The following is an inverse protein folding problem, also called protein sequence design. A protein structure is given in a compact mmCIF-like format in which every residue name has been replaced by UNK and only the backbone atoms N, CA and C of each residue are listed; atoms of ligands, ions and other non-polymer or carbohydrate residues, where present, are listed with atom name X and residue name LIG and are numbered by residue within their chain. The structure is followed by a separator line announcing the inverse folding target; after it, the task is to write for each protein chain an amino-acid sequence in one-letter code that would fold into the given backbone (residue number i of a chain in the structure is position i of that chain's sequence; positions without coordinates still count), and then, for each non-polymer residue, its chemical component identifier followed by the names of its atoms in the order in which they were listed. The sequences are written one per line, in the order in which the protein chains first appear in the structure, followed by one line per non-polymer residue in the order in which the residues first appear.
data_IF_251201184986
#
_entry.id   IF_251201184986
#
_cell.length_a   1.000
_cell.length_b   1.000
_cell.length_c   1.000
_cell.angle_alpha   90.00
_cell.angle_beta   90.00
_cell.angle_gamma   90.00
#
_symmetry.space_group_name_H-M   'P 1'
#
loop_
_entity.id
_entity.type
_entity.pdbx_description
1 polymer ?
#
# COMPACT_ATOMS: atom_id res chain seq x y z
N UNK A 1 -13.55 -8.41 -1.57
CA UNK A 1 -13.16 -6.77 -1.51
C UNK A 1 -14.47 -5.80 -1.61
N UNK A 2 -15.29 -5.74 -2.73
CA UNK A 2 -16.71 -4.94 -2.48
C UNK A 2 -17.76 -5.04 -1.87
N UNK A 3 -17.24 -5.81 -0.50
CA UNK A 3 -18.58 -5.71 0.64
C UNK A 3 -17.62 -5.01 1.86
N UNK A 4 -16.63 -4.56 1.65
CA UNK A 4 -15.85 -3.89 2.63
C UNK A 4 -15.72 -2.44 2.27
N UNK A 5 -15.77 -1.89 1.65
CA UNK A 5 -15.66 0.02 1.36
C UNK A 5 -17.06 0.14 0.96
N UNK A 6 -17.19 1.45 1.86
CA UNK A 6 -18.38 2.17 1.75
C UNK A 6 -18.18 3.37 0.98
N UNK A 7 -18.89 4.25 0.54
CA UNK A 7 -19.48 5.01 -0.77
C UNK A 7 -17.86 5.65 -0.79
N UNK A 8 -16.85 5.50 -0.57
CA UNK A 8 -15.59 5.80 -0.77
C UNK A 8 -14.55 5.60 -1.30
N UNK A 9 -14.85 3.88 -1.62
CA UNK A 9 -14.06 3.20 -2.80
C UNK A 9 -13.20 3.91 -3.93
N UNK A 10 -12.69 3.50 -4.59
CA UNK A 10 -11.99 4.42 -5.74
C UNK A 10 -12.81 3.23 -6.80
N UNK A 11 -13.33 3.53 -7.84
CA UNK A 11 -14.35 2.59 -9.08
C UNK A 11 -13.00 1.59 -9.34
N UNK A 12 -12.03 1.90 -9.83
CA UNK A 12 -10.96 1.09 -10.39
C UNK A 12 -9.29 1.24 -9.26
N UNK A 13 -9.39 -0.38 -9.03
CA UNK A 13 -7.78 -0.82 -8.28
C UNK A 13 -7.05 -1.65 -9.23
N UNK A 14 -5.63 -0.88 -9.54
CA UNK A 14 -5.04 -1.61 -10.44
C UNK A 14 -4.28 -2.56 -9.04
N UNK A 15 -3.62 -3.46 -9.69
CA UNK A 15 -2.58 -4.32 -8.99
C UNK A 15 -1.98 -5.96 -9.65
N UNK A 16 -0.62 -5.74 -9.11
CA UNK A 16 -0.15 -7.05 -9.52
C UNK A 16 0.14 -7.95 -8.66
N UNK A 17 0.60 -9.09 -8.90
CA UNK A 17 0.85 -10.02 -8.37
C UNK A 17 -0.08 -11.11 -8.07
N UNK A 18 -0.07 -12.11 -6.67
CA UNK A 18 -1.70 -12.85 -6.42
C UNK A 18 -2.38 -12.64 -5.85
N UNK A 19 -3.43 -12.37 -6.21
CA UNK A 19 -4.64 -11.71 -6.37
C UNK A 19 -5.26 -12.75 -5.23
N UNK A 20 -5.03 -13.97 -5.10
CA UNK A 20 -5.86 -14.47 -3.53
C UNK A 20 -5.47 -14.10 -2.37
N UNK A 21 -4.07 -13.40 -2.24
CA UNK A 21 -4.04 -12.65 -1.08
C UNK A 21 -4.63 -11.65 -0.52
N UNK A 22 -5.33 -11.11 -1.93
CA UNK A 22 -6.21 -10.08 -0.67
C UNK A 22 -7.71 -9.90 -0.36
N UNK A 23 -7.99 -11.42 -0.06
CA UNK A 23 -8.89 -12.30 0.76
C UNK A 23 -8.46 -12.39 2.03
N UNK A 24 -7.12 -12.95 2.03
CA UNK A 24 -6.15 -13.96 3.03
C UNK A 24 -6.69 -12.93 4.11
N UNK A 25 -6.76 -11.96 4.43
CA UNK A 25 -6.61 -10.88 5.61
C UNK A 25 -4.74 -10.81 6.33
N UNK A 26 -4.53 -10.40 7.88
CA UNK A 26 -3.70 -10.28 8.27
C UNK A 26 -3.42 -9.12 9.04
N UNK A 27 -1.37 -9.25 9.38
CA UNK A 27 -1.38 -8.54 10.05
C UNK A 27 -1.07 -6.74 9.45
N UNK A 28 -1.83 -5.62 9.89
CA UNK A 28 -1.93 -4.10 9.18
C UNK A 28 -0.29 -3.64 10.13
N UNK A 29 0.70 -3.39 9.03
CA UNK A 29 1.59 -2.06 9.79
C UNK A 29 1.33 -0.91 9.21
N UNK A 30 1.26 0.20 10.01
CA UNK A 30 1.17 1.27 9.51
C UNK A 30 2.01 2.54 9.76
N UNK A 31 2.37 2.94 9.33
CA UNK A 31 3.72 4.05 9.38
C UNK A 31 3.22 5.19 10.17
N UNK A 32 4.03 5.60 11.36
CA UNK A 32 3.84 7.05 11.72
C UNK A 32 4.58 7.87 11.29
N UNK A 33 4.23 9.41 11.11
CA UNK A 33 5.05 10.40 10.38
C UNK A 33 6.41 10.55 11.24
N UNK A 34 6.61 9.59 12.15
CA UNK A 34 7.82 10.11 13.21
C UNK A 34 8.08 8.82 13.59
N UNK A 35 9.12 8.26 12.87
CA UNK A 35 9.54 6.60 13.33
C UNK A 35 11.33 6.67 13.33
N UNK A 36 11.39 6.55 14.56
CA UNK A 36 13.01 6.43 15.04
C UNK A 36 13.80 4.84 14.31
N UNK A 37 15.08 5.00 14.57
CA UNK A 37 15.68 4.11 14.19
C UNK A 37 15.54 2.80 15.25
N UNK A 38 15.34 2.97 16.32
CA UNK A 38 14.42 1.51 17.10
C UNK A 38 12.91 1.19 16.68
N UNK A 39 12.37 2.05 16.48
CA UNK A 39 11.05 1.33 15.97
C UNK A 39 10.65 1.46 14.33
N UNK A 40 12.00 1.11 13.79
CA UNK A 40 12.16 0.73 12.39
C UNK A 40 12.57 -0.74 12.75
N UNK A 41 13.57 -0.99 13.25
CA UNK A 41 14.07 -2.00 13.66
C UNK A 41 13.21 -2.71 14.15
N UNK A 42 12.13 -2.47 15.29
CA UNK A 42 11.09 -3.66 16.22
C UNK A 42 10.29 -3.35 14.51
N UNK A 43 9.90 -2.41 13.73
CA UNK A 43 8.62 -2.84 13.02
C UNK A 43 9.44 -4.48 11.78
N UNK A 44 10.76 -4.30 11.37
CA UNK A 44 11.00 -5.74 10.89
C UNK A 44 11.33 -7.05 11.41
N UNK A 45 11.56 -6.85 12.98
CA UNK A 45 11.46 -8.16 14.06
C UNK A 45 10.18 -8.52 13.34
N UNK A 46 9.04 -7.74 13.59
CA UNK A 46 7.86 -8.29 13.62
C UNK A 46 6.81 -9.03 12.79
N UNK A 47 7.44 -7.74 11.56
CA UNK A 47 7.78 -8.44 10.23
C UNK A 47 7.82 -10.05 10.08
N UNK A 48 9.33 -10.34 10.50
CA UNK A 48 9.91 -11.18 10.09
C UNK A 48 9.07 -12.29 11.28
N UNK A 49 8.83 -12.06 12.66
CA UNK A 49 8.16 -12.92 13.34
C UNK A 49 6.71 -13.38 12.56
N UNK A 50 5.95 -12.32 11.99
CA UNK A 50 4.91 -12.57 11.19
C UNK A 50 4.93 -13.88 10.13
N UNK A 51 5.75 -13.60 9.52
CA UNK A 51 6.10 -14.07 7.97
C UNK A 51 6.57 -15.63 8.71
N UNK A 52 7.30 -16.13 9.82
CA UNK A 52 7.36 -17.31 10.36
C UNK A 52 6.63 -18.04 10.65
N UNK A 53 5.40 -17.14 11.31
CA UNK A 53 4.51 -18.09 11.99
C UNK A 53 2.82 -18.27 10.82
N UNK A 54 3.48 -17.64 9.24
CA UNK A 54 2.35 -17.82 8.46
C UNK A 54 1.98 -16.93 8.37
N UNK A 55 1.56 -15.61 8.85
CA UNK A 55 0.46 -14.39 8.85
C UNK A 55 1.32 -13.81 7.96
N UNK A 56 -0.20 -13.03 6.87
CA UNK A 56 0.31 -12.20 6.31
C UNK A 56 0.40 -10.98 6.88
N UNK A 57 1.33 -9.76 6.08
CA UNK A 57 1.47 -8.79 5.98
C UNK A 57 0.47 -7.82 5.06
N UNK A 58 0.12 -6.91 5.80
CA UNK A 58 -0.41 -6.00 4.78
C UNK A 58 -0.27 -4.05 5.38
N UNK A 59 0.39 -3.24 4.06
CA UNK A 59 0.58 -2.28 4.79
C UNK A 59 0.60 -1.03 3.77
N UNK A 60 0.50 0.12 3.71
CA UNK A 60 0.89 1.27 2.68
C UNK A 60 1.68 1.48 1.88
N UNK A 61 2.81 0.52 1.97
CA UNK A 61 3.89 0.55 1.00
C UNK A 61 4.64 2.07 0.44
N UNK A 62 4.08 2.75 1.18
CA UNK A 62 4.81 4.19 1.59
C UNK A 62 6.50 3.98 1.82
N UNK A 63 7.17 4.92 1.54
CA UNK A 63 8.91 5.13 1.86
C UNK A 63 8.81 4.40 3.73
N UNK A 64 10.14 4.22 3.77
CA UNK A 64 10.37 3.96 4.82
C UNK A 64 9.86 3.20 5.93
N UNK A 65 9.31 3.13 6.72
CA UNK A 65 8.66 1.66 7.71
C UNK A 65 7.63 0.93 7.05
N UNK A 66 6.76 1.12 6.01
CA UNK A 66 6.29 0.49 5.49
C UNK A 66 6.73 -0.29 4.69
N UNK A 67 7.34 0.14 3.65
CA UNK A 67 9.00 -0.70 3.07
C UNK A 67 9.32 -1.72 3.31
N UNK A 68 10.11 -1.12 4.77
CA UNK A 68 10.94 -2.32 5.63
C UNK A 68 9.83 -3.22 5.91
N UNK A 69 9.25 -3.34 6.41
CA UNK A 69 7.96 -3.88 6.72
C UNK A 69 7.70 -5.33 6.08
N UNK A 70 7.42 -4.52 4.65
CA UNK A 70 7.08 -5.20 3.54
C UNK A 70 8.33 -6.12 2.80
N UNK A 71 9.33 -5.50 2.84
CA UNK A 71 10.64 -6.29 2.71
C UNK A 71 10.97 -7.32 3.25
N UNK A 72 10.90 -6.98 4.82
CA UNK A 72 11.50 -7.93 6.10
C UNK A 72 10.39 -9.42 5.58
N UNK A 73 9.58 -8.93 5.67
CA UNK A 73 8.43 -10.33 5.33
C UNK A 73 8.23 -10.77 4.46
N UNK A 74 8.83 -10.60 3.24
CA UNK A 74 8.96 -11.01 1.90
C UNK A 74 10.34 -11.62 1.50
N UNK A 75 11.07 -11.11 2.40
CA UNK A 75 12.86 -11.92 2.20
C UNK A 75 12.75 -12.63 3.70
N UNK A 76 11.98 -12.91 4.41
CA UNK A 76 11.55 -14.27 5.29
C UNK A 76 10.75 -15.11 4.68
N UNK A 77 10.42 -14.88 3.89
CA UNK A 77 9.38 -16.00 3.00
C UNK A 77 7.97 -15.95 2.91
N UNK A 78 7.83 -14.86 3.90
CA UNK A 78 6.27 -14.68 4.09
C UNK A 78 5.10 -14.36 2.82
N UNK A 79 4.19 -13.67 3.08
CA UNK A 79 2.90 -13.12 2.60
C UNK A 79 3.04 -11.96 2.83
N UNK A 80 2.55 -10.90 1.72
CA UNK A 80 2.63 -9.59 1.58
C UNK A 80 1.75 -8.75 0.72
N UNK A 81 0.75 -8.02 1.30
CA UNK A 81 -0.21 -7.57 0.72
C UNK A 81 0.23 -5.77 0.82
N UNK A 82 0.41 -4.59 -0.05
CA UNK A 82 0.84 -3.46 -0.29
C UNK A 82 0.14 -2.23 -0.66
N UNK A 83 -0.60 -1.58 -0.04
CA UNK A 83 -1.58 -0.44 -0.84
C UNK A 83 -0.92 0.64 -0.88
N UNK A 84 -0.13 0.62 -1.86
CA UNK A 84 1.01 1.94 -2.74
C UNK A 84 -0.70 3.35 -2.66
N UNK A 85 0.15 4.29 -2.09
CA UNK A 85 -0.07 5.50 -2.46
C UNK A 85 0.05 6.21 -3.52
N UNK A 86 0.92 5.65 -5.12
CA UNK A 86 1.23 6.25 -6.03
C UNK A 86 1.20 4.83 -7.06
N UNK A 87 1.61 5.40 -8.21
CA UNK A 87 1.27 4.34 -9.20
C UNK A 87 2.08 3.02 -9.19
N UNK A 88 1.68 1.63 -9.75
CA UNK A 88 2.72 0.95 -9.19
C UNK A 88 3.50 0.23 -10.21
N UNK A 89 3.64 0.88 -11.64
CA UNK A 89 4.60 0.91 -12.55
C UNK A 89 6.45 1.04 -11.85
N UNK A 90 6.68 1.34 -10.97
CA UNK A 90 7.95 1.29 -10.55
C UNK A 90 8.44 0.57 -9.22
N UNK A 91 7.26 0.14 -8.34
CA UNK A 91 7.78 -0.84 -7.68
C UNK A 91 7.64 -2.47 -8.12
N UNK A 92 6.77 -2.49 -9.11
CA UNK A 92 6.37 -3.81 -9.71
C UNK A 92 7.23 -4.28 -10.56
N UNK A 93 8.44 -3.59 -11.35
CA UNK A 93 9.24 -3.63 -11.55
C UNK A 93 10.71 -3.66 -10.82
N UNK A 94 10.67 -3.68 -10.04
CA UNK A 94 11.81 -3.12 -8.53
C UNK A 94 12.40 -4.28 -8.64
N UNK A 95 13.21 -4.57 -8.40
CA UNK A 95 14.26 -6.07 -7.95
C UNK A 95 13.94 -6.53 -6.81
N UNK A 96 13.39 -5.32 -5.75
CA UNK A 96 12.79 -5.60 -4.60
C UNK A 96 12.03 -6.63 -4.29
N UNK A 97 11.20 -6.75 -5.26
CA UNK A 97 9.87 -6.75 -5.26
C UNK A 97 9.58 -7.85 -6.40
N UNK A 98 10.14 -8.24 -7.29
CA UNK A 98 9.92 -8.88 -8.54
C UNK A 98 10.01 -10.21 -8.38
N UNK A 99 11.00 -10.76 -7.40
CA UNK A 99 10.74 -12.16 -6.95
C UNK A 99 9.93 -12.82 -6.28
N UNK A 100 9.41 -11.82 -5.33
CA UNK A 100 7.61 -12.26 -4.70
C UNK A 100 7.04 -11.95 -4.98
N UNK A 101 6.77 -11.20 -5.95
CA UNK A 101 5.32 -10.99 -7.07
C UNK A 101 4.98 -12.52 -8.08
N UNK A 102 6.63 -12.69 -8.38
CA UNK A 102 6.61 -14.24 -9.54
C UNK A 102 6.38 -15.42 -8.47
N UNK A 103 6.70 -15.38 -7.25
CA UNK A 103 6.37 -16.81 -6.58
C UNK A 103 5.32 -16.76 -6.20
N UNK A 104 4.13 -15.82 -6.35
CA UNK A 104 2.89 -15.48 -5.92
C UNK A 104 3.21 -14.82 -4.50
N UNK A 105 3.78 -14.82 -3.82
CA UNK A 105 3.83 -13.83 -2.21
C UNK A 105 3.75 -12.85 -1.82
N UNK A 106 3.73 -11.58 -2.98
CA UNK A 106 3.69 -10.33 -2.99
C UNK A 106 2.06 -9.89 -3.79
N UNK A 107 1.40 -8.86 -3.29
CA UNK A 107 0.30 -8.39 -3.99
C UNK A 107 0.74 -7.01 -3.71
N UNK A 108 0.81 -6.34 -4.80
CA UNK A 108 1.01 -4.61 -4.53
C UNK A 108 -0.48 -3.89 -5.14
N UNK A 109 -1.14 -3.20 -4.95
CA UNK A 109 -2.18 -2.04 -5.30
C UNK A 109 -2.30 -1.08 -5.26
N UNK A 110 -3.08 -0.34 -5.88
CA UNK A 110 -2.97 1.20 -6.43
C UNK A 110 -4.11 1.49 -6.69
N UNK A 111 -4.87 3.06 -6.38
CA UNK A 111 -5.63 3.45 -6.40
C UNK A 111 -5.14 4.12 -8.24
N UNK A 112 -4.26 4.70 -8.16
CA UNK A 112 -3.44 5.42 -9.02
C UNK A 112 -2.87 5.02 -10.19
N UNK A 113 -3.54 5.09 -11.32
CA UNK A 113 -2.96 4.71 -12.91
C UNK A 113 -1.94 4.71 -13.17
N UNK A 114 -1.69 3.32 -13.60
CA UNK A 114 0.10 3.07 -13.48
C UNK A 114 0.59 3.81 -14.98
N UNK A 115 -0.26 4.35 -15.77
CA UNK A 115 -0.03 5.12 -16.79
C UNK A 115 0.34 6.72 -16.58
N UNK A 116 -0.08 6.98 -15.36
CA UNK A 116 -0.08 8.49 -14.96
C UNK A 116 1.82 8.87 -14.69
N UNK A 117 1.99 9.50 -16.05
CA UNK A 117 3.56 9.87 -15.38
C UNK A 117 3.06 11.00 -14.89
N UNK A 118 4.23 11.70 -13.53
CA UNK A 118 3.94 12.35 -12.79
C UNK A 118 4.46 13.56 -13.42
N UNK A 119 2.90 13.86 -13.47
CA UNK A 119 2.48 15.46 -13.66
C UNK A 119 2.23 16.32 -12.34
N UNK A 120 3.26 17.61 -12.82
CA UNK A 120 2.64 18.64 -11.54
C UNK A 120 1.59 19.19 -11.38
N UNK A 121 0.53 18.96 -12.06
CA UNK A 121 -1.06 18.99 -12.24
C UNK A 121 -1.69 18.37 -11.38
N UNK A 122 -1.22 17.66 -11.30
CA UNK A 122 -1.92 16.57 -10.29
C UNK A 122 -1.73 16.49 -8.80
N UNK A 123 -0.88 17.34 -8.41
CA UNK A 123 -0.31 17.77 -7.27
C UNK A 123 -1.38 18.55 -5.75
N UNK A 124 -1.89 19.48 -7.38
CA UNK A 124 -2.63 20.85 -6.71
C UNK A 124 -4.70 20.08 -6.52
N UNK A 125 -4.87 19.13 -6.85
CA UNK A 125 -6.24 18.69 -6.65
C UNK A 125 -7.08 18.45 -5.43
N UNK A 126 -6.42 17.99 -4.24
CA UNK A 126 -6.45 17.02 -3.64
C UNK A 126 -6.96 17.77 -1.98
N UNK A 127 -6.63 19.01 -2.06
CA UNK A 127 -6.47 19.61 -0.08
C UNK A 127 -8.39 20.23 -0.29
N UNK A 128 -8.51 18.76 0.61
CA UNK A 128 -9.96 19.24 0.89
C UNK A 128 -9.92 19.37 2.30
N UNK A 129 -9.90 20.91 2.39
CA UNK A 129 -10.32 21.70 4.00
C UNK A 129 -11.81 22.28 3.81
N UNK A 130 -12.33 22.16 4.62
CA UNK A 130 -13.75 22.58 5.15
C UNK A 130 -13.65 23.79 5.77
N UNK A 131 -14.05 24.81 4.30
CA UNK A 131 -14.08 26.05 4.96
C UNK A 131 -15.97 26.49 4.13
N UNK A 132 -16.52 26.55 5.43
CA UNK A 132 -17.91 27.20 5.10
C UNK A 132 -18.36 28.06 4.48
N UNK A 133 -19.44 28.84 3.97
CA UNK A 133 -20.65 29.51 3.27
C UNK A 133 -21.20 29.95 1.69
N UNK A 134 -21.98 29.74 1.63
CA UNK A 134 -23.02 30.34 1.16
C UNK A 134 -23.54 30.01 -0.59
N UNK A 135 -24.57 29.58 -0.62
CA UNK A 135 -25.37 30.43 -1.84
C UNK A 135 -25.02 30.82 -3.09
N UNK A 136 -25.72 29.47 -3.62
CA UNK A 136 -26.57 30.00 -4.54
C UNK A 136 -26.39 29.45 -6.16
N UNK A 137 -27.85 29.28 -7.01
CA UNK A 137 -28.44 29.63 -8.58
C UNK A 137 -28.02 27.90 -9.07
N UNK A 138 -28.63 27.23 -9.91
CA UNK A 138 -29.66 27.32 -11.00
C UNK A 138 -28.74 27.72 -12.07
N UNK A 139 -29.21 26.98 -13.21
CA UNK A 139 -30.01 26.12 -13.71
C UNK A 139 -29.48 24.94 -14.00
#
# INVERSE_FOLDING_TARGET
MKQHLKHSAPPILYGVGNQALLNSGGLAIVSSREVDPTGLDYTQKVAQISAHQGIQLVSGGAKGVDRAAMLAAVETGGTTVGMLAHPLSKEAVSSAYRSAIQDGRLTLVSAYDPNAGFNVGNAMGHDMTPSSSDQSLIR
#
